data_IF_146154203879
#
_entry.id   IF_146154203879
#
_cell.length_a   1.000
_cell.length_b   1.000
_cell.length_c   1.000
_cell.angle_alpha   90.00
_cell.angle_beta   90.00
_cell.angle_gamma   90.00
#
_symmetry.space_group_name_H-M   'P 1'
#
loop_
_entity.id
_entity.type
_entity.pdbx_description
1 polymer ?
#
# COMPACT_ATOMS: atom_id res chain seq x y z
N UNK A 1 30.33 51.69 -20.99
CA UNK A 1 30.91 51.14 -19.77
C UNK A 1 30.75 49.79 -19.51
N UNK A 2 31.56 48.91 -20.79
CA UNK A 2 32.51 48.42 -20.78
C UNK A 2 33.85 48.45 -19.84
N UNK A 3 34.00 47.23 -19.13
CA UNK A 3 35.57 46.87 -19.13
C UNK A 3 35.35 45.06 -19.18
N UNK A 4 35.87 44.30 -19.84
CA UNK A 4 36.47 42.90 -20.75
C UNK A 4 38.03 43.32 -19.39
N UNK A 5 38.34 41.99 -18.98
CA UNK A 5 39.67 41.64 -18.70
C UNK A 5 39.25 39.95 -18.07
N UNK A 6 39.74 39.09 -18.84
CA UNK A 6 40.51 38.18 -19.38
C UNK A 6 41.49 37.63 -18.11
N UNK A 7 41.78 36.62 -17.78
CA UNK A 7 42.12 35.66 -18.37
C UNK A 7 42.47 34.11 -17.44
N UNK A 8 41.97 32.81 -17.69
CA UNK A 8 42.93 31.60 -17.52
C UNK A 8 42.59 30.53 -17.33
N UNK A 9 42.90 29.67 -18.59
CA UNK A 9 42.66 28.22 -18.97
C UNK A 9 43.16 27.64 -17.91
N UNK A 10 42.25 26.40 -17.75
CA UNK A 10 43.03 24.91 -16.99
C UNK A 10 42.27 23.60 -17.58
N UNK A 11 42.87 23.49 -18.47
CA UNK A 11 42.50 22.05 -18.94
C UNK A 11 42.90 21.01 -17.85
N UNK A 12 41.92 20.09 -17.75
CA UNK A 12 42.33 18.82 -17.67
C UNK A 12 40.98 17.52 -17.90
N UNK A 13 41.20 16.88 -19.14
CA UNK A 13 40.93 15.90 -19.39
C UNK A 13 40.37 14.63 -18.79
N UNK A 14 39.12 14.44 -18.30
CA UNK A 14 39.10 12.99 -18.09
C UNK A 14 38.73 12.34 -18.98
N UNK A 15 40.23 11.33 -19.19
CA UNK A 15 40.38 10.12 -19.85
C UNK A 15 39.39 9.01 -19.00
N UNK A 16 38.50 8.71 -20.12
CA UNK A 16 37.31 7.31 -19.39
C UNK A 16 38.72 6.02 -19.55
N UNK A 17 38.64 5.86 -18.22
CA UNK A 17 39.55 4.02 -18.18
C UNK A 17 38.65 3.58 -18.26
N UNK A 18 38.10 2.39 -19.54
CA UNK A 18 37.31 1.07 -18.82
C UNK A 18 38.12 0.29 -18.26
N UNK A 19 37.75 0.03 -16.99
CA UNK A 19 38.15 -0.54 -16.02
C UNK A 19 38.11 -2.08 -16.84
N UNK A 20 38.62 -3.06 -17.54
CA UNK A 20 38.00 -4.92 -17.52
C UNK A 20 38.28 -5.30 -16.12
N UNK A 21 36.78 -5.44 -15.59
CA UNK A 21 36.79 -6.59 -15.06
C UNK A 21 36.87 -8.15 -15.53
N UNK A 22 38.13 -8.18 -15.30
CA UNK A 22 38.66 -9.97 -15.31
C UNK A 22 38.49 -10.51 -13.94
N UNK A 23 36.92 -11.48 -14.24
CA UNK A 23 35.99 -12.19 -13.46
C UNK A 23 36.95 -13.53 -13.66
N UNK A 24 37.72 -14.53 -12.93
CA UNK A 24 37.95 -16.17 -12.99
C UNK A 24 36.74 -16.64 -13.47
N UNK A 25 36.69 -17.31 -14.61
CA UNK A 25 36.08 -18.23 -15.05
C UNK A 25 36.18 -19.62 -14.42
N UNK A 26 35.55 -20.12 -13.07
CA UNK A 26 35.69 -21.59 -12.75
C UNK A 26 34.84 -22.28 -13.70
N UNK A 27 35.14 -23.26 -14.61
CA UNK A 27 34.26 -24.01 -15.48
C UNK A 27 33.29 -24.69 -14.15
N UNK A 28 31.91 -24.29 -14.10
CA UNK A 28 31.14 -25.28 -13.21
C UNK A 28 30.80 -26.20 -14.39
N UNK A 29 30.63 -27.30 -13.75
CA UNK A 29 30.57 -28.92 -14.44
C UNK A 29 28.95 -28.90 -15.09
N UNK A 30 29.12 -29.47 -16.04
CA UNK A 30 27.70 -29.44 -16.80
C UNK A 30 27.15 -30.77 -16.54
N UNK A 31 25.82 -30.05 -15.86
CA UNK A 31 24.93 -31.19 -15.79
C UNK A 31 24.07 -30.32 -16.84
N UNK A 32 23.38 -31.82 -17.31
CA UNK A 32 22.21 -31.19 -18.13
C UNK A 32 21.42 -31.35 -17.28
N UNK A 33 20.34 -30.84 -16.72
CA UNK A 33 19.16 -30.54 -16.15
C UNK A 33 18.34 -31.99 -16.90
N UNK A 34 17.98 -32.87 -16.32
CA UNK A 34 17.18 -33.93 -16.34
C UNK A 34 15.81 -33.75 -16.70
N UNK A 35 15.31 -34.41 -17.47
CA UNK A 35 13.66 -34.09 -17.69
C UNK A 35 12.72 -34.04 -16.82
N UNK A 36 13.09 -35.29 -15.41
CA UNK A 36 12.69 -35.11 -14.05
C UNK A 36 13.02 -33.95 -12.80
N UNK A 37 13.79 -33.01 -13.21
CA UNK A 37 13.80 -31.84 -11.99
C UNK A 37 12.82 -30.67 -12.43
N UNK A 38 12.02 -30.60 -13.53
CA UNK A 38 10.59 -29.74 -13.97
C UNK A 38 9.89 -30.11 -13.18
N UNK A 39 9.52 -30.96 -12.25
CA UNK A 39 8.11 -31.33 -12.11
C UNK A 39 7.78 -31.30 -10.27
N UNK A 40 8.68 -30.35 -9.75
CA UNK A 40 8.55 -29.97 -8.00
C UNK A 40 8.60 -28.36 -8.22
N UNK A 41 8.03 -27.42 -9.39
CA UNK A 41 7.35 -26.39 -9.03
C UNK A 41 6.44 -26.53 -8.51
N UNK A 42 6.51 -26.44 -7.10
CA UNK A 42 5.23 -26.16 -6.05
C UNK A 42 3.88 -25.57 -7.14
N UNK A 43 3.03 -26.95 -6.99
CA UNK A 43 1.54 -26.12 -8.13
C UNK A 43 0.78 -25.79 -7.34
N UNK A 44 1.28 -24.94 -5.99
CA UNK A 44 0.59 -24.04 -5.29
C UNK A 44 0.13 -22.74 -5.56
N UNK A 45 1.73 -22.37 -6.92
CA UNK A 45 1.20 -20.96 -7.48
C UNK A 45 0.05 -21.04 -8.61
N UNK A 46 -0.28 -22.06 -9.15
CA UNK A 46 -1.71 -22.05 -9.89
C UNK A 46 -2.79 -22.01 -9.39
N UNK A 47 -3.37 -21.83 -7.75
CA UNK A 47 -4.34 -21.61 -7.43
C UNK A 47 -4.46 -20.74 -6.07
N UNK A 48 -3.45 -19.85 -6.59
CA UNK A 48 -4.22 -18.41 -5.54
C UNK A 48 -5.69 -18.45 -6.05
N UNK A 49 -6.71 -18.27 -4.89
CA UNK A 49 -7.98 -17.82 -5.37
C UNK A 49 -7.86 -16.51 -5.59
N UNK A 50 -7.88 -15.70 -7.05
CA UNK A 50 -8.08 -14.44 -7.41
C UNK A 50 -9.08 -13.89 -6.23
N UNK A 51 -8.49 -13.42 -5.50
CA UNK A 51 -9.89 -12.51 -5.23
C UNK A 51 -10.24 -11.02 -5.89
N UNK A 52 -11.57 -11.37 -5.68
CA UNK A 52 -12.65 -10.63 -7.04
C UNK A 52 -12.29 -9.28 -6.46
N UNK A 53 -12.32 -8.09 -7.59
CA UNK A 53 -12.16 -6.67 -7.05
C UNK A 53 -13.21 -6.17 -6.70
N UNK A 54 -13.61 -5.80 -5.46
CA UNK A 54 -14.77 -5.39 -4.92
C UNK A 54 -15.29 -4.01 -5.93
N UNK A 55 -16.39 -4.30 -6.54
CA UNK A 55 -17.67 -3.67 -7.33
C UNK A 55 -17.14 -2.19 -7.11
N UNK A 56 -17.05 -1.62 -5.64
CA UNK A 56 -17.04 -0.76 -5.23
C UNK A 56 -15.37 0.66 -6.01
N UNK A 57 -14.45 -0.52 -6.00
CA UNK A 57 -13.34 -0.12 -6.73
C UNK A 57 -13.25 0.37 -8.09
N UNK A 58 -14.02 -1.22 -8.97
CA UNK A 58 -13.79 -1.34 -10.24
C UNK A 58 -14.67 0.48 -10.62
N UNK A 59 -15.66 0.60 -9.70
CA UNK A 59 -16.58 1.98 -10.25
C UNK A 59 -15.78 3.37 -9.87
N UNK A 60 -14.92 3.61 -8.92
CA UNK A 60 -13.79 3.86 -8.86
C UNK A 60 -12.78 4.09 -9.95
N UNK A 61 -12.15 3.45 -10.54
CA UNK A 61 -11.87 3.40 -11.74
C UNK A 61 -12.49 4.14 -12.99
N UNK A 62 -14.09 3.45 -13.34
CA UNK A 62 -14.50 4.35 -13.88
C UNK A 62 -15.05 5.56 -14.10
N UNK A 63 -15.06 6.19 -12.64
CA UNK A 63 -15.76 7.78 -12.38
C UNK A 63 -15.19 8.22 -10.83
N UNK A 64 -13.91 7.81 -11.03
CA UNK A 64 -13.18 8.37 -10.01
C UNK A 64 -13.41 9.73 -9.30
N UNK A 65 -14.22 10.88 -9.54
CA UNK A 65 -14.84 12.12 -9.41
C UNK A 65 -16.01 12.39 -9.78
N UNK A 66 -17.11 11.35 -10.17
CA UNK A 66 -18.19 11.32 -9.98
C UNK A 66 -18.97 11.80 -8.60
N UNK A 67 -19.67 13.19 -9.07
CA UNK A 67 -20.49 13.45 -7.73
C UNK A 67 -21.87 13.24 -7.81
N UNK A 68 -22.49 12.52 -8.65
CA UNK A 68 -24.31 12.06 -8.70
C UNK A 68 -24.63 11.55 -7.62
N UNK A 69 -25.48 12.15 -7.20
CA UNK A 69 -26.26 11.81 -5.76
C UNK A 69 -25.37 12.16 -4.57
N UNK A 70 -24.27 12.52 -4.49
CA UNK A 70 -23.26 12.91 -3.12
C UNK A 70 -23.30 14.30 -3.19
N UNK A 71 -24.39 15.01 -3.45
CA UNK A 71 -24.51 16.43 -2.83
C UNK A 71 -24.60 16.95 -1.63
N UNK A 72 -25.10 16.17 -0.94
CA UNK A 72 -25.03 16.53 1.09
C UNK A 72 -24.50 15.54 1.63
N UNK A 73 -23.69 16.28 2.76
CA UNK A 73 -22.65 15.43 3.83
C UNK A 73 -22.82 14.24 4.60
N UNK A 74 -24.63 13.62 4.73
CA UNK A 74 -24.73 12.22 4.57
C UNK A 74 -24.50 11.26 3.26
N UNK A 75 -24.69 11.63 2.75
CA UNK A 75 -24.14 10.97 0.86
C UNK A 75 -23.08 10.48 1.12
N UNK A 76 -22.15 12.03 1.23
CA UNK A 76 -19.79 11.68 0.79
C UNK A 76 -19.96 10.90 2.38
N UNK A 77 -20.75 10.99 3.89
CA UNK A 77 -20.00 10.16 4.78
C UNK A 77 -20.62 8.58 4.62
N UNK A 78 -21.60 8.52 3.99
CA UNK A 78 -22.02 6.92 3.41
C UNK A 78 -21.19 6.20 2.10
N UNK A 79 -21.04 6.93 1.20
CA UNK A 79 -19.75 6.42 0.13
C UNK A 79 -18.62 6.39 1.00
N UNK A 80 -18.24 7.57 2.06
CA UNK A 80 -16.32 7.25 2.25
C UNK A 80 -16.59 6.06 3.14
N UNK A 81 -17.61 5.68 3.89
CA UNK A 81 -17.37 4.81 5.00
C UNK A 81 -17.51 3.34 4.38
N UNK A 82 -17.73 3.42 2.76
CA UNK A 82 -17.67 1.90 2.18
C UNK A 82 -16.46 2.06 1.51
N UNK A 83 -15.62 3.01 1.31
CA UNK A 83 -14.39 3.09 0.92
C UNK A 83 -13.18 3.08 2.23
N UNK A 84 -14.31 3.08 3.37
CA UNK A 84 -12.88 2.87 4.31
C UNK A 84 -13.10 1.19 5.13
N UNK A 85 -14.52 0.72 4.82
CA UNK A 85 -14.41 -0.72 5.19
C UNK A 85 -13.34 -1.19 4.40
N UNK A 86 -13.29 -1.19 3.29
CA UNK A 86 -12.61 -1.86 1.88
C UNK A 86 -10.90 -1.62 1.98
N UNK A 87 -10.86 -0.19 2.19
CA UNK A 87 -9.68 0.25 2.14
C UNK A 87 -8.75 0.10 3.31
N UNK A 88 -9.55 0.28 4.20
CA UNK A 88 -9.42 0.45 6.13
C UNK A 88 -9.25 1.55 6.32
N UNK A 89 -8.29 2.26 7.61
CA UNK A 89 -8.81 3.42 7.74
C UNK A 89 -7.46 4.21 6.63
N UNK A 90 -7.87 5.61 6.62
CA UNK A 90 -7.17 6.45 5.57
C UNK A 90 -5.67 7.03 6.04
N UNK A 91 -5.22 7.68 5.71
CA UNK A 91 -4.03 8.24 5.80
C UNK A 91 -3.77 9.48 7.05
N UNK A 92 -4.74 9.95 6.77
CA UNK A 92 -4.93 11.27 7.76
C UNK A 92 -5.20 10.78 9.18
N UNK A 93 -5.35 9.44 9.84
CA UNK A 93 -5.03 8.81 10.63
C UNK A 93 -3.39 8.44 11.66
N UNK A 94 -2.97 8.51 12.23
CA UNK A 94 -1.46 7.79 12.88
C UNK A 94 -1.18 6.47 12.56
N UNK A 95 -0.45 5.97 12.40
CA UNK A 95 -0.02 4.83 11.69
C UNK A 95 -0.58 3.63 12.93
N UNK A 96 -0.19 3.87 13.93
CA UNK A 96 -1.16 2.62 15.36
C UNK A 96 -2.17 2.56 15.27
N UNK A 97 -2.87 3.95 14.70
CA UNK A 97 -4.47 3.60 14.45
C UNK A 97 -4.95 2.41 12.93
N UNK A 98 -3.93 2.27 12.08
CA UNK A 98 -4.29 1.72 11.22
C UNK A 98 -3.93 0.66 11.10
N UNK A 99 -2.37 0.25 11.75
CA UNK A 99 -1.86 -1.18 11.44
C UNK A 99 -2.36 -2.44 12.15
N UNK A 100 -3.60 -2.25 13.37
CA UNK A 100 -4.10 -3.31 13.99
C UNK A 100 -5.30 -3.53 13.32
N UNK A 101 -6.05 -3.01 12.30
CA UNK A 101 -7.27 -3.00 11.50
C UNK A 101 -6.57 -4.59 10.92
N UNK A 102 -5.83 -4.08 10.61
CA UNK A 102 -5.31 -5.35 9.39
C UNK A 102 -4.90 -6.61 9.99
N UNK A 103 -5.19 -6.83 11.41
CA UNK A 103 -4.66 -7.90 11.81
C UNK A 103 -5.97 -8.54 12.32
N UNK A 104 -6.87 -7.70 12.63
CA UNK A 104 -8.16 -8.56 13.15
C UNK A 104 -9.48 -8.48 12.39
N UNK A 105 -9.76 -7.82 10.86
CA UNK A 105 -10.89 -7.64 9.93
C UNK A 105 -10.30 -8.36 8.89
N UNK A 106 -9.22 -8.77 8.90
CA UNK A 106 -8.72 -8.67 7.08
C UNK A 106 -7.80 -10.52 7.06
N UNK A 107 -8.59 -11.29 7.00
CA UNK A 107 -7.68 -12.35 6.06
C UNK A 107 -6.87 -11.65 4.98
N UNK A 108 -6.14 -11.98 5.24
CA UNK A 108 -4.87 -11.42 3.82
C UNK A 108 -5.00 -10.55 2.54
N UNK A 109 -5.05 -9.22 3.22
CA UNK A 109 -4.32 -8.36 2.72
C UNK A 109 -3.09 -8.24 2.99
N UNK A 110 -2.45 -7.95 2.11
CA UNK A 110 -0.72 -7.60 2.15
C UNK A 110 -0.75 -6.24 1.94
N UNK A 111 -0.81 -5.59 3.68
CA UNK A 111 -0.38 -4.38 3.47
C UNK A 111 0.88 -4.69 3.41
N UNK A 112 1.86 -5.15 3.39
CA UNK A 112 3.22 -4.69 3.73
C UNK A 112 3.81 -3.97 2.45
N UNK A 113 3.73 -2.74 2.58
CA UNK A 113 4.31 -1.72 1.68
C UNK A 113 3.40 -0.41 1.01
N UNK A 114 3.31 -0.12 1.00
CA UNK A 114 2.35 0.95 0.20
C UNK A 114 4.14 1.09 -0.31
N UNK A 115 4.50 0.75 -1.18
CA UNK A 115 5.48 1.46 -1.93
C UNK A 115 4.93 0.77 -3.18
N UNK A 116 4.85 1.40 -4.32
CA UNK A 116 4.63 0.89 -5.23
C UNK A 116 6.15 0.62 -6.29
N UNK A 117 5.97 -0.06 -6.97
CA UNK A 117 6.91 -0.40 -7.57
C UNK A 117 8.18 -1.57 -6.96
N UNK A 118 8.05 -2.20 -6.00
CA UNK A 118 8.61 -3.43 -5.20
C UNK A 118 9.24 -4.56 -6.25
N UNK A 119 8.37 -4.68 -7.59
CA UNK A 119 8.38 -5.98 -8.65
C UNK A 119 8.98 -5.62 -9.73
N UNK A 120 9.99 -4.79 -10.43
CA UNK A 120 10.23 -4.60 -11.55
C UNK A 120 11.19 -5.86 -11.93
N UNK A 121 11.60 -6.75 -11.14
CA UNK A 121 12.33 -8.35 -11.66
C UNK A 121 11.41 -9.30 -11.92
N UNK A 122 9.94 -8.94 -11.44
CA UNK A 122 9.43 -10.04 -11.80
C UNK A 122 8.48 -9.66 -13.28
N UNK A 123 8.12 -8.60 -13.55
CA UNK A 123 7.43 -7.43 -13.84
C UNK A 123 7.83 -8.25 -15.76
N UNK A 124 8.82 -8.68 -15.99
CA UNK A 124 9.68 -8.93 -17.43
C UNK A 124 8.38 -10.00 -18.49
N UNK A 125 8.00 -10.87 -16.85
CA UNK A 125 7.33 -12.14 -17.92
C UNK A 125 5.89 -12.34 -17.83
N UNK A 126 5.14 -10.73 -17.40
CA UNK A 126 3.68 -10.65 -17.38
C UNK A 126 3.05 -11.25 -16.31
N UNK A 127 3.27 -12.40 -15.69
CA UNK A 127 2.40 -13.36 -14.94
C UNK A 127 1.66 -12.86 -13.77
N UNK A 128 1.84 -11.39 -13.49
CA UNK A 128 0.53 -10.49 -12.61
C UNK A 128 -0.16 -9.78 -13.16
N UNK A 129 -0.81 -10.04 -14.37
CA UNK A 129 -1.73 -8.99 -14.67
C UNK A 129 -3.24 -8.51 -13.89
N UNK A 130 -3.44 -9.78 -12.86
CA UNK A 130 -4.32 -9.94 -11.80
C UNK A 130 -3.86 -8.78 -10.76
N UNK A 131 -3.00 -8.84 -10.31
CA UNK A 131 -1.75 -8.23 -9.27
C UNK A 131 -2.08 -6.32 -9.59
N UNK A 132 -1.71 -6.07 -11.10
CA UNK A 132 -2.05 -4.81 -11.16
C UNK A 132 -3.32 -4.88 -11.75
N UNK A 133 -4.40 -5.24 -12.20
CA UNK A 133 -5.42 -4.77 -11.68
C UNK A 133 -5.83 -4.70 -10.58
N UNK A 134 -5.41 -5.34 -9.73
CA UNK A 134 -6.15 -5.20 -8.23
C UNK A 134 -5.57 -3.44 -7.59
N UNK A 135 -4.38 -3.95 -7.75
CA UNK A 135 -3.43 -2.43 -7.55
C UNK A 135 -4.17 -1.22 -7.92
N UNK A 136 -4.50 -1.23 -9.53
CA UNK A 136 -4.99 -0.05 -10.21
C UNK A 136 -6.60 0.41 -9.24
N UNK A 137 -7.34 -0.63 -8.88
CA UNK A 137 -8.35 -0.37 -8.68
C UNK A 137 -8.40 0.21 -7.01
N UNK A 138 -7.32 -0.10 -6.09
CA UNK A 138 -7.09 0.32 -5.06
C UNK A 138 -6.57 1.92 -5.07
N UNK A 139 -5.59 1.97 -6.02
CA UNK A 139 -5.15 3.16 -6.53
C UNK A 139 -6.55 4.34 -6.84
N UNK A 140 -7.28 3.81 -7.73
CA UNK A 140 -8.64 4.45 -8.15
C UNK A 140 -9.65 4.99 -6.59
N UNK A 141 -9.42 4.08 -5.76
CA UNK A 141 -10.34 3.93 -4.79
C UNK A 141 -9.78 5.20 -3.53
N UNK A 142 -8.37 4.85 -3.48
CA UNK A 142 -8.01 6.13 -2.71
C UNK A 142 -8.01 7.59 -3.20
N UNK A 143 -7.33 7.61 -4.78
CA UNK A 143 -8.22 8.42 -5.14
C UNK A 143 -9.18 9.42 -5.03
N UNK A 144 -10.63 8.58 -5.30
CA UNK A 144 -11.82 9.16 -5.26
C UNK A 144 -12.56 9.49 -3.68
N UNK A 145 -11.59 8.46 -2.87
CA UNK A 145 -11.92 8.70 -1.22
C UNK A 145 -11.43 10.04 -1.14
N UNK A 146 -10.20 10.33 -1.22
CA UNK A 146 -9.24 11.93 -1.04
C UNK A 146 -10.19 12.92 -1.85
N UNK A 147 -10.74 12.43 -3.10
CA UNK A 147 -11.20 13.57 -3.66
C UNK A 147 -13.07 13.73 -3.16
N UNK A 148 -13.71 12.87 -2.17
CA UNK A 148 -14.72 13.09 -1.69
C UNK A 148 -14.44 13.93 -0.38
N UNK A 149 -13.68 13.11 0.31
CA UNK A 149 -13.15 14.25 1.47
C UNK A 149 -12.66 15.04 1.43
N UNK A 150 -12.03 15.74 -0.01
CA UNK A 150 -11.96 17.58 -0.19
C UNK A 150 -13.11 18.04 -0.50
N UNK A 151 -13.84 17.02 -1.35
CA UNK A 151 -16.06 18.05 -1.06
C UNK A 151 -16.10 18.05 -0.16
N UNK A 152 -16.28 17.43 1.14
CA UNK A 152 -16.71 17.12 1.90
C UNK A 152 -15.86 18.49 3.15
N UNK A 153 -14.77 18.25 2.86
CA UNK A 153 -14.29 19.37 3.66
C UNK A 153 -14.59 21.15 2.88
N UNK A 154 -14.93 20.95 1.64
CA UNK A 154 -15.40 22.65 1.25
C UNK A 154 -16.83 22.57 1.76
N UNK A 155 -17.08 21.48 2.24
CA UNK A 155 -19.14 21.83 2.54
C UNK A 155 -19.10 21.51 3.94
N UNK A 156 -17.68 21.75 4.73
CA UNK A 156 -18.01 21.59 6.33
C UNK A 156 -18.50 20.54 6.96
N UNK A 157 -18.40 19.38 6.25
CA UNK A 157 -19.24 18.07 6.57
C UNK A 157 -18.40 17.30 7.85
N UNK A 158 -19.11 16.36 8.71
CA UNK A 158 -18.67 16.21 9.87
C UNK A 158 -17.27 15.15 9.01
N UNK A 159 -16.23 13.96 10.35
CA UNK A 159 -16.19 13.03 9.60
C UNK A 159 -16.50 11.83 9.83
N UNK A 160 -16.46 10.81 9.04
CA UNK A 160 -15.27 10.89 7.97
C UNK A 160 -15.46 11.57 6.46
N UNK A 161 -16.45 12.26 6.04
CA UNK A 161 -16.47 12.74 4.81
C UNK A 161 -15.65 14.19 4.83
N UNK A 162 -14.71 13.87 5.76
CA UNK A 162 -13.19 15.48 5.57
C UNK A 162 -12.04 14.87 6.16
N UNK A 163 -11.15 15.34 5.97
CA UNK A 163 -9.80 15.28 6.69
C UNK A 163 -9.92 14.98 8.05
N UNK A 164 -9.19 14.01 8.69
CA UNK A 164 -9.17 13.88 10.80
C UNK A 164 -8.86 15.47 11.23
N UNK A 165 -9.62 15.98 12.13
CA UNK A 165 -9.00 16.90 12.69
C UNK A 165 -8.14 16.31 13.59
N UNK A 166 -7.18 16.74 14.68
CA UNK A 166 -6.78 16.34 15.89
C UNK A 166 -7.91 15.94 17.03
N UNK A 167 -8.77 16.76 16.85
CA UNK A 167 -9.55 16.06 18.00
C UNK A 167 -10.12 14.58 17.47
N UNK A 168 -10.58 14.30 16.05
CA UNK A 168 -10.62 13.12 15.70
C UNK A 168 -9.80 11.62 15.89
N UNK A 169 -8.48 12.75 15.37
CA UNK A 169 -6.92 11.75 15.81
C UNK A 169 -7.16 11.09 17.37
N UNK A 170 -7.13 11.93 17.99
CA UNK A 170 -7.00 12.20 19.45
C UNK A 170 -8.02 10.57 20.58
N UNK A 171 -9.37 11.58 19.74
CA UNK A 171 -11.05 10.47 19.88
C UNK A 171 -10.53 8.81 19.40
N UNK A 172 -10.04 8.99 18.79
CA UNK A 172 -9.56 7.51 17.34
C UNK A 172 -8.71 6.64 18.70
N UNK A 173 -7.42 7.27 18.93
CA UNK A 173 -6.46 7.26 19.64
C UNK A 173 -6.36 6.30 21.23
N UNK A 174 -7.91 7.36 21.88
CA UNK A 174 -7.94 7.19 23.26
C UNK A 174 -9.17 6.08 22.75
N UNK A 175 -9.30 5.61 22.15
CA UNK A 175 -10.37 4.71 22.09
C UNK A 175 -9.64 3.33 21.44
N UNK A 176 -8.88 3.64 20.90
CA UNK A 176 -7.42 2.06 20.79
C UNK A 176 -7.39 1.69 21.98
N UNK A 177 -6.39 2.75 22.53
CA UNK A 177 -5.78 2.63 23.97
C UNK A 177 -7.08 1.54 24.72
N UNK A 178 -8.02 2.41 24.58
CA UNK A 178 -9.06 1.73 25.65
C UNK A 178 -9.41 0.01 25.23
N UNK A 179 -9.47 -0.45 23.78
CA UNK A 179 -9.91 -1.63 23.05
C UNK A 179 -8.07 -2.60 23.95
N UNK A 180 -7.11 -1.46 23.70
CA UNK A 180 -6.26 -2.63 23.89
C UNK A 180 -5.69 -3.30 25.34
N UNK A 181 -5.75 -1.83 26.49
CA UNK A 181 -5.99 -1.99 27.82
C UNK A 181 -7.53 -3.28 28.24
N UNK A 182 -8.24 -3.49 27.15
CA UNK A 182 -9.58 -4.33 28.02
C UNK A 182 -8.78 -5.48 26.86
N UNK A 183 -8.36 -5.77 26.18
CA UNK A 183 -7.20 -7.23 25.32
C UNK A 183 -6.36 -7.25 26.43
N UNK A 184 -5.65 -6.71 27.06
CA UNK A 184 -4.35 -7.21 27.92
C UNK A 184 -4.82 -7.51 29.30
N UNK A 185 -6.31 -7.04 29.94
CA UNK A 185 -6.78 -7.62 31.03
C UNK A 185 -7.53 -8.93 30.53
N UNK A 186 -8.14 -9.19 29.31
CA UNK A 186 -8.85 -10.38 29.50
C UNK A 186 -7.29 -11.41 28.92
N UNK A 187 -6.57 -11.10 28.64
CA UNK A 187 -5.34 -12.26 27.99
C UNK A 187 -4.45 -12.35 29.58
N UNK A 188 -4.51 -11.10 30.50
CA UNK A 188 -4.25 -11.81 31.58
C UNK A 188 -5.32 -12.81 32.53
N UNK A 189 -6.24 -12.31 32.49
CA UNK A 189 -7.21 -13.39 33.35
C UNK A 189 -7.23 -14.39 32.81
N UNK A 190 -7.31 -14.24 31.52
CA UNK A 190 -7.10 -16.22 30.86
C UNK A 190 -5.86 -16.76 31.53
N UNK A 191 -4.72 -16.02 31.15
CA UNK A 191 -3.51 -16.70 32.20
C UNK A 191 -3.60 -17.17 33.22
N UNK A 192 -4.01 -16.42 34.15
CA UNK A 192 -3.94 -17.04 35.89
C UNK A 192 -5.21 -17.86 35.84
N UNK A 193 -6.11 -18.39 34.79
CA UNK A 193 -7.00 -19.57 34.79
C UNK A 193 -6.07 -20.48 34.49
N UNK A 194 -5.13 -20.17 33.56
CA UNK A 194 -4.36 -21.43 32.67
C UNK A 194 -3.16 -21.51 34.24
N UNK A 195 -2.59 -20.90 35.08
CA UNK A 195 -1.63 -21.34 35.63
C UNK A 195 -2.43 -21.66 37.11
N UNK A 196 -3.52 -21.49 37.30
CA UNK A 196 -4.46 -22.02 38.43
C UNK A 196 -4.98 -23.93 38.11
N UNK A 197 -4.47 -24.18 36.98
CA UNK A 197 -4.83 -25.85 36.68
C UNK A 197 -3.85 -26.99 36.81
#
# INVERSE_FOLDING_TARGET
MLRKCLLAASIAAFAAVPALAQQPTTPLPDREPSAMDVAKTPVTDLNIAKQEIPELLINAQARPYDLAGLGRCPALITEITKFDEILGPDIDLPQEARDRISAGRVAKTVVSSFIPFRGLIREVSGANAHDRAVQAAIQAGLARRGFLKGIGESKRCAYPARPASAQVIAAVMADREAEQAAKEQEKAAEKAKDDAT
#
